data_IF_057180680643
#
_entry.id   IF_057180680643
#
_cell.length_a   1.000
_cell.length_b   1.000
_cell.length_c   1.000
_cell.angle_alpha   90.00
_cell.angle_beta   90.00
_cell.angle_gamma   90.00
#
_symmetry.space_group_name_H-M   'P 1'
#
loop_
_entity.id
_entity.type
_entity.pdbx_description
1 polymer ?
#
# COMPACT_ATOMS: atom_id res chain seq x y z
N UNK A 1 23.92 -7.79 -18.86
CA UNK A 1 23.08 -8.37 -17.78
C UNK A 1 23.32 -8.62 -16.30
N UNK A 2 24.32 -7.72 -15.73
CA UNK A 2 24.07 -6.98 -14.44
C UNK A 2 23.13 -6.61 -13.63
N UNK A 3 22.20 -5.60 -14.65
CA UNK A 3 20.76 -4.76 -14.12
C UNK A 3 20.03 -5.96 -14.04
N UNK A 4 19.71 -7.00 -14.87
CA UNK A 4 18.48 -7.65 -15.08
C UNK A 4 18.99 -8.98 -14.21
N UNK A 5 20.07 -9.17 -13.21
CA UNK A 5 20.51 -9.73 -12.48
C UNK A 5 20.12 -9.56 -10.79
N UNK A 6 20.51 -8.42 -10.93
CA UNK A 6 19.96 -7.30 -9.71
C UNK A 6 18.54 -7.46 -8.92
N UNK A 7 18.24 -6.97 -10.64
CA UNK A 7 16.42 -7.04 -10.63
C UNK A 7 15.54 -8.41 -9.94
N UNK A 8 16.36 -9.29 -10.11
CA UNK A 8 15.80 -10.94 -10.28
C UNK A 8 16.36 -11.36 -8.81
N UNK A 9 17.07 -10.62 -8.20
CA UNK A 9 17.96 -11.06 -7.17
C UNK A 9 17.15 -10.31 -6.17
N UNK A 10 16.72 -8.97 -6.37
CA UNK A 10 15.54 -8.59 -5.17
C UNK A 10 14.38 -9.27 -5.27
N UNK A 11 13.64 -9.40 -6.26
CA UNK A 11 12.45 -9.85 -6.29
C UNK A 11 12.97 -11.39 -6.27
N UNK A 12 13.26 -12.15 -5.82
CA UNK A 12 13.81 -13.44 -4.95
C UNK A 12 13.64 -13.16 -3.70
N UNK A 13 14.82 -12.08 -3.03
CA UNK A 13 14.81 -11.67 -1.96
C UNK A 13 13.47 -11.44 -0.85
N UNK A 14 12.43 -10.29 -1.43
CA UNK A 14 11.45 -10.20 -1.13
C UNK A 14 10.44 -11.39 -1.48
N UNK A 15 10.79 -12.02 -2.44
CA UNK A 15 9.42 -13.15 -2.55
C UNK A 15 9.91 -14.06 -1.14
N UNK A 16 11.09 -14.66 -1.18
CA UNK A 16 11.76 -15.07 0.00
C UNK A 16 11.51 -15.02 1.06
N UNK A 17 11.20 -13.66 1.56
CA UNK A 17 11.16 -12.86 3.12
C UNK A 17 9.53 -13.14 2.97
N UNK A 18 9.04 -13.16 1.85
CA UNK A 18 7.27 -13.19 2.30
C UNK A 18 7.47 -14.18 2.43
N UNK A 19 7.87 -15.06 1.78
CA UNK A 19 7.04 -16.31 2.02
C UNK A 19 8.05 -17.40 3.66
N UNK A 20 9.40 -16.60 3.68
CA UNK A 20 9.65 -17.18 5.01
C UNK A 20 9.12 -16.55 6.24
N UNK A 21 7.91 -15.20 5.99
CA UNK A 21 7.32 -14.88 6.81
C UNK A 21 6.07 -15.33 6.99
N UNK A 22 5.60 -16.14 5.89
CA UNK A 22 4.47 -16.94 6.47
C UNK A 22 4.83 -17.89 7.02
N UNK A 23 5.80 -18.85 6.64
CA UNK A 23 6.10 -19.88 7.21
C UNK A 23 6.50 -20.05 9.01
N UNK A 24 7.24 -18.82 9.14
CA UNK A 24 7.38 -18.24 10.65
C UNK A 24 5.99 -18.53 10.99
N UNK A 25 5.10 -17.32 10.43
CA UNK A 25 4.19 -16.99 11.19
C UNK A 25 2.72 -18.86 11.26
N UNK A 26 2.87 -19.54 10.34
CA UNK A 26 2.19 -20.95 10.35
C UNK A 26 3.23 -22.03 11.13
N UNK A 27 4.18 -22.00 11.10
CA UNK A 27 5.25 -22.88 11.58
C UNK A 27 5.10 -23.15 13.00
N UNK A 28 4.80 -22.35 14.02
CA UNK A 28 4.69 -21.84 15.42
C UNK A 28 3.49 -22.39 15.55
N UNK A 29 2.46 -23.04 14.99
CA UNK A 29 0.72 -23.33 15.42
C UNK A 29 1.26 -24.39 15.96
N UNK A 30 0.32 -24.86 17.49
CA UNK A 30 0.02 -26.09 17.21
C UNK A 30 -1.16 -26.66 16.78
N UNK A 31 -1.60 -28.15 16.37
CA UNK A 31 -2.39 -28.41 15.89
C UNK A 31 -3.93 -27.84 16.06
N UNK A 32 -4.02 -27.36 17.51
CA UNK A 32 -5.47 -27.21 17.82
C UNK A 32 -5.60 -25.14 17.31
N UNK A 33 -4.73 -24.66 17.31
CA UNK A 33 -4.71 -23.27 16.83
C UNK A 33 -4.82 -23.22 15.34
N UNK A 34 -3.99 -24.83 14.58
CA UNK A 34 -4.52 -24.84 12.98
C UNK A 34 -6.01 -25.42 13.11
N UNK A 35 -6.45 -25.78 13.79
CA UNK A 35 -7.99 -26.54 13.88
C UNK A 35 -8.87 -24.87 14.18
N UNK A 36 -8.31 -24.00 15.30
CA UNK A 36 -9.43 -22.90 15.24
C UNK A 36 -9.29 -21.45 14.07
N UNK A 37 -7.81 -21.63 13.49
CA UNK A 37 -7.57 -21.00 12.43
C UNK A 37 -8.67 -21.31 11.32
N UNK A 38 -8.71 -22.71 10.83
CA UNK A 38 -9.58 -23.19 9.87
C UNK A 38 -11.42 -22.76 10.14
N UNK A 39 -11.61 -23.56 11.70
CA UNK A 39 -13.12 -22.87 11.74
C UNK A 39 -13.30 -21.40 11.96
N UNK A 40 -12.43 -20.63 12.22
CA UNK A 40 -12.39 -19.33 11.92
C UNK A 40 -12.90 -18.68 10.19
N UNK A 41 -11.79 -19.22 9.34
CA UNK A 41 -12.18 -19.20 8.18
C UNK A 41 -13.91 -19.80 7.99
N UNK A 42 -14.17 -20.92 8.26
CA UNK A 42 -15.46 -21.07 7.89
C UNK A 42 -16.10 -20.29 8.53
N UNK A 43 -16.69 -19.73 9.81
CA UNK A 43 -17.09 -18.67 10.17
C UNK A 43 -17.00 -17.45 9.62
N UNK A 44 -15.86 -17.13 8.65
CA UNK A 44 -16.42 -15.68 7.77
C UNK A 44 -17.52 -15.65 7.21
N UNK A 45 -18.12 -14.79 7.28
CA UNK A 45 -19.40 -14.07 6.39
C UNK A 45 -18.71 -13.40 5.31
N UNK A 46 -18.64 -14.32 4.28
CA UNK A 46 -18.20 -13.41 3.35
C UNK A 46 -18.93 -12.46 2.29
N UNK A 47 -20.00 -12.34 2.79
CA UNK A 47 -21.38 -11.22 1.97
C UNK A 47 -20.67 -9.89 2.79
N UNK A 48 -20.04 -9.77 3.51
CA UNK A 48 -19.84 -8.71 4.18
C UNK A 48 -18.14 -8.27 3.80
N UNK A 49 -17.55 -9.10 2.46
CA UNK A 49 -16.40 -8.68 2.17
C UNK A 49 -16.89 -7.87 0.63
N UNK A 50 -18.16 -8.23 0.52
CA UNK A 50 -18.82 -7.48 -0.80
C UNK A 50 -18.69 -5.66 -0.49
N UNK A 51 -18.81 -4.84 0.29
CA UNK A 51 -18.83 -3.68 0.58
C UNK A 51 -17.37 -3.43 0.52
N UNK A 52 -16.37 -4.63 1.23
CA UNK A 52 -14.94 -3.86 1.17
C UNK A 52 -14.23 -4.27 -0.18
N UNK A 53 -14.96 -5.24 -0.95
CA UNK A 53 -14.53 -4.78 -2.55
C UNK A 53 -14.82 -3.61 -3.30
N UNK A 54 -16.42 -3.04 -3.05
CA UNK A 54 -16.34 -1.85 -3.25
C UNK A 54 -16.05 -0.37 -2.47
N UNK A 55 -15.52 -0.39 -1.55
CA UNK A 55 -14.53 0.67 -1.08
C UNK A 55 -13.01 0.36 -1.89
N UNK A 56 -12.67 -0.58 -2.38
CA UNK A 56 -11.84 -0.63 -3.59
C UNK A 56 -11.49 -0.09 -4.18
N UNK A 57 -12.67 -0.58 -5.00
CA UNK A 57 -12.55 -0.16 -6.62
C UNK A 57 -13.09 1.28 -6.43
N UNK A 58 -14.14 1.58 -5.48
CA UNK A 58 -14.25 3.49 -5.31
C UNK A 58 -12.69 4.20 -5.35
N UNK A 59 -11.90 3.55 -4.52
CA UNK A 59 -10.26 3.89 -4.19
C UNK A 59 -9.34 3.98 -5.39
N UNK A 60 -9.44 2.55 -5.92
CA UNK A 60 -8.77 2.66 -6.95
C UNK A 60 -9.45 3.84 -8.44
N UNK A 61 -11.10 3.77 -8.57
CA UNK A 61 -11.04 5.22 -9.25
C UNK A 61 -10.73 6.16 -8.90
N UNK A 62 -10.81 6.85 -7.82
CA UNK A 62 -10.62 7.83 -6.98
C UNK A 62 -8.59 7.65 -7.74
N UNK A 63 -8.33 7.03 -7.33
CA UNK A 63 -6.64 7.07 -7.87
C UNK A 63 -6.27 7.52 -9.59
N UNK A 64 -6.82 6.68 -10.09
CA UNK A 64 -7.06 7.16 -11.92
C UNK A 64 -7.75 8.64 -11.94
N UNK A 65 -8.69 9.25 -11.33
CA UNK A 65 -9.20 10.66 -11.17
C UNK A 65 -8.01 11.06 -10.86
N UNK A 66 -7.32 11.30 -9.71
CA UNK A 66 -6.52 12.03 -9.11
C UNK A 66 -4.81 11.38 -9.64
N UNK A 67 -4.74 10.68 -10.89
CA UNK A 67 -3.42 10.57 -11.72
C UNK A 67 -3.59 11.43 -12.60
N UNK A 68 -4.70 11.21 -13.39
CA UNK A 68 -5.14 12.25 -14.37
C UNK A 68 -5.20 14.21 -14.18
N UNK A 69 -5.39 14.17 -13.12
CA UNK A 69 -5.90 15.62 -12.26
C UNK A 69 -3.58 16.22 -12.37
N UNK A 70 -2.69 14.94 -11.95
CA UNK A 70 -1.83 15.29 -12.49
C UNK A 70 -1.46 15.37 -13.48
N UNK A 71 -1.84 15.15 -14.28
CA UNK A 71 -1.18 15.17 -16.03
C UNK A 71 -1.51 17.03 -16.59
N UNK A 72 -3.15 17.21 -16.05
CA UNK A 72 -3.60 19.00 -16.60
C UNK A 72 -1.85 19.60 -16.83
N UNK A 73 -1.68 19.67 -15.51
CA UNK A 73 -0.28 20.79 -15.28
C UNK A 73 0.78 20.74 -17.05
N UNK A 74 0.70 19.36 -17.30
CA UNK A 74 2.16 19.04 -18.27
C UNK A 74 0.88 19.12 -19.55
N UNK A 75 -0.27 19.64 -19.70
CA UNK A 75 -1.07 19.93 -20.93
C UNK A 75 -1.64 18.19 -22.04
N UNK A 76 -1.73 17.81 -21.08
CA UNK A 76 -2.30 16.23 -21.10
C UNK A 76 -3.47 15.78 -20.78
N UNK A 77 -4.52 15.47 -21.12
CA UNK A 77 -6.15 15.00 -20.53
C UNK A 77 -6.53 13.46 -21.18
N UNK A 78 -5.95 12.74 -20.41
CA UNK A 78 -5.92 11.05 -21.10
C UNK A 78 -7.48 11.03 -20.66
N UNK A 79 -8.25 9.81 -21.44
CA UNK A 79 -9.62 9.50 -21.15
C UNK A 79 -9.42 8.66 -19.50
N UNK A 80 -10.48 9.39 -18.87
CA UNK A 80 -10.66 8.60 -17.24
C UNK A 80 -11.24 7.25 -17.39
N UNK A 81 -11.57 6.32 -18.42
CA UNK A 81 -11.73 5.05 -19.12
C UNK A 81 -10.52 3.89 -19.23
N UNK A 82 -9.46 5.09 -19.92
CA UNK A 82 -7.87 4.73 -19.78
C UNK A 82 -7.15 4.47 -18.51
N UNK A 83 -7.46 5.47 -17.96
CA UNK A 83 -6.34 5.98 -16.92
C UNK A 83 -6.82 5.02 -15.24
N UNK A 84 -8.08 4.77 -15.54
CA UNK A 84 -8.61 3.82 -14.57
C UNK A 84 -8.75 2.19 -14.88
N UNK A 85 -8.58 2.14 -16.03
CA UNK A 85 -8.08 0.37 -16.82
C UNK A 85 -6.59 0.36 -16.08
N UNK A 86 -5.23 1.37 -16.63
CA UNK A 86 -4.05 1.28 -16.27
C UNK A 86 -4.09 1.52 -15.03
N UNK A 87 -4.65 1.79 -13.90
CA UNK A 87 -4.45 1.60 -12.47
C UNK A 87 -4.44 0.50 -12.17
N UNK A 88 -5.84 -0.07 -12.32
CA UNK A 88 -6.30 -1.87 -12.55
C UNK A 88 -5.33 -2.68 -13.18
N UNK A 89 -4.51 -2.28 -14.18
CA UNK A 89 -3.56 -3.25 -14.78
C UNK A 89 -2.29 -3.16 -14.10
N UNK A 90 -1.89 -1.68 -13.72
CA UNK A 90 -0.58 -1.62 -12.82
C UNK A 90 -0.78 -2.25 -11.33
N UNK A 91 -1.78 -2.65 -10.77
CA UNK A 91 -1.87 -3.12 -9.55
C UNK A 91 -1.96 -4.68 -9.65
N UNK A 92 -2.39 -4.87 -11.04
CA UNK A 92 -2.47 -6.49 -11.36
C UNK A 92 -1.05 -6.77 -11.75
N UNK A 93 -0.61 -5.95 -12.02
CA UNK A 93 1.19 -6.17 -12.68
C UNK A 93 2.06 -6.14 -11.26
N UNK A 94 1.74 -5.21 -11.04
CA UNK A 94 2.21 -5.53 -8.79
C UNK A 94 2.42 -6.92 -8.27
N UNK A 95 1.35 -7.55 -8.32
CA UNK A 95 1.11 -8.55 -7.71
C UNK A 95 1.77 -9.90 -7.95
N UNK A 96 2.48 -9.53 -9.34
CA UNK A 96 3.45 -10.65 -10.33
C UNK A 96 4.73 -10.12 -9.92
N UNK A 97 5.18 -8.98 -10.31
CA UNK A 97 6.32 -8.63 -9.94
C UNK A 97 6.98 -6.96 -9.73
N UNK A 98 7.69 -6.73 -8.97
CA UNK A 98 7.46 -5.46 -7.87
C UNK A 98 7.60 -4.55 -9.14
N UNK A 99 7.42 -3.52 -8.93
CA UNK A 99 7.19 -2.43 -9.50
C UNK A 99 7.24 -2.32 -11.65
N UNK A 100 7.03 -3.36 -11.88
CA UNK A 100 6.09 -3.75 -13.09
C UNK A 100 5.37 -3.03 -13.28
N UNK A 101 4.47 -3.11 -12.82
CA UNK A 101 3.03 -2.44 -13.10
C UNK A 101 2.72 -0.90 -13.09
N UNK A 102 4.22 -0.07 -12.74
CA UNK A 102 4.18 1.22 -12.81
C UNK A 102 5.15 1.58 -13.52
N UNK A 103 5.95 0.30 -14.73
CA UNK A 103 6.16 0.54 -16.03
C UNK A 103 5.11 0.16 -16.64
N UNK A 104 3.90 -0.94 -16.50
CA UNK A 104 3.37 -1.34 -17.48
C UNK A 104 2.03 -0.20 -17.48
N UNK A 105 1.70 0.42 -16.73
CA UNK A 105 0.71 1.50 -16.62
C UNK A 105 0.97 2.96 -17.12
N UNK A 106 2.50 3.48 -17.30
CA UNK A 106 3.00 4.37 -18.22
C UNK A 106 3.26 4.14 -19.73
N UNK A 107 3.42 2.74 -19.68
CA UNK A 107 3.70 2.42 -20.78
C UNK A 107 2.72 1.64 -21.97
N UNK A 108 1.53 1.27 -21.74
CA UNK A 108 0.19 1.35 -22.44
C UNK A 108 -0.55 2.77 -22.09
N UNK A 109 -0.33 3.81 -21.28
CA UNK A 109 -0.89 4.82 -21.24
C UNK A 109 -0.29 5.17 -22.23
N UNK A 110 1.19 5.55 -22.15
CA UNK A 110 1.84 6.30 -23.34
C UNK A 110 1.47 6.00 -24.65
N UNK A 111 1.28 4.64 -25.09
CA UNK A 111 1.22 4.19 -26.70
C UNK A 111 -1.01 4.43 -26.75
N UNK A 112 -1.41 4.32 -25.84
CA UNK A 112 -3.39 4.80 -26.25
C UNK A 112 -3.44 5.99 -26.06
N UNK A 113 -2.80 6.89 -24.98
CA UNK A 113 -2.96 8.16 -25.07
C UNK A 113 -2.09 9.50 -25.97
N UNK A 114 -0.78 8.54 -26.33
CA UNK A 114 0.23 9.26 -27.29
C UNK A 114 0.86 10.68 -26.14
N UNK A 115 0.83 10.04 -24.74
CA UNK A 115 1.48 10.73 -23.95
C UNK A 115 3.30 10.28 -23.43
N UNK A 116 3.98 11.28 -23.78
CA UNK A 116 5.54 10.88 -23.81
C UNK A 116 5.50 10.01 -21.86
N UNK A 117 5.85 8.87 -22.43
CA UNK A 117 5.78 8.03 -21.07
C UNK A 117 7.40 8.92 -19.69
N UNK A 118 8.27 9.38 -19.86
CA UNK A 118 8.95 10.63 -19.25
C UNK A 118 8.51 10.86 -18.39
N UNK A 119 7.15 11.66 -19.08
CA UNK A 119 6.31 12.96 -18.25
C UNK A 119 4.98 12.11 -17.61
N UNK A 120 4.87 10.75 -18.18
CA UNK A 120 3.80 9.56 -17.02
C UNK A 120 4.60 9.10 -16.08
N UNK A 121 6.28 8.77 -16.26
CA UNK A 121 7.57 8.31 -14.80
C UNK A 121 7.00 9.55 -13.91
N UNK A 122 7.27 10.78 -14.63
CA UNK A 122 7.70 11.85 -13.58
C UNK A 122 6.47 11.65 -12.55
N UNK A 123 5.22 11.69 -13.14
CA UNK A 123 3.85 11.70 -12.60
C UNK A 123 3.69 10.78 -11.43
N UNK A 124 4.12 9.70 -11.52
CA UNK A 124 4.07 8.17 -10.50
C UNK A 124 5.37 8.87 -9.45
N UNK A 125 6.21 8.91 -9.52
CA UNK A 125 7.31 9.80 -7.99
C UNK A 125 6.74 10.62 -7.43
N UNK A 126 6.22 11.34 -8.38
CA UNK A 126 5.21 12.75 -7.30
C UNK A 126 3.50 12.22 -7.02
N UNK A 127 2.99 11.20 -7.48
CA UNK A 127 1.97 10.42 -6.52
C UNK A 127 2.43 9.34 -5.73
N UNK A 128 3.70 8.91 -5.80
CA UNK A 128 4.33 7.97 -4.30
C UNK A 128 4.68 8.76 -3.27
N UNK A 129 5.36 10.63 -3.58
CA UNK A 129 5.32 11.05 -2.42
C UNK A 129 4.24 11.55 -1.60
N UNK A 130 3.18 11.77 -2.36
CA UNK A 130 1.73 12.51 -1.46
C UNK A 130 1.37 11.15 -1.07
N UNK A 131 0.96 10.06 -1.23
CA UNK A 131 0.79 8.53 -1.18
C UNK A 131 1.83 8.90 0.52
N UNK A 132 3.20 8.74 0.65
CA UNK A 132 3.82 8.83 1.73
C UNK A 132 3.56 9.58 2.76
N UNK A 133 3.26 10.90 2.09
CA UNK A 133 2.77 12.23 2.66
C UNK A 133 1.45 11.92 3.94
N UNK A 134 0.70 11.41 3.33
CA UNK A 134 -0.82 10.90 3.27
C UNK A 134 -0.34 9.66 4.50
N UNK A 135 0.47 8.87 4.53
CA UNK A 135 0.34 7.64 5.64
C UNK A 135 1.11 8.44 6.79
N UNK A 136 2.04 9.28 6.29
CA UNK A 136 2.41 10.14 7.65
C UNK A 136 1.57 11.19 8.36
N UNK A 137 0.28 11.52 8.06
CA UNK A 137 -0.55 12.24 8.28
C UNK A 137 -1.81 11.24 9.37
N UNK A 138 -2.03 10.21 8.48
CA UNK A 138 -3.12 9.21 9.28
C UNK A 138 -2.29 8.05 10.34
N UNK A 139 -1.04 7.84 9.91
CA UNK A 139 -0.10 7.76 11.46
C UNK A 139 -0.12 8.65 12.67
N UNK A 140 0.40 10.04 12.29
CA UNK A 140 0.15 11.07 13.20
C UNK A 140 -1.45 10.99 13.90
N UNK A 141 -2.62 10.69 12.89
CA UNK A 141 -3.91 10.55 13.72
C UNK A 141 -4.17 9.56 14.38
N UNK A 142 -3.54 8.40 14.38
CA UNK A 142 -3.24 7.13 14.60
C UNK A 142 -2.84 7.60 16.21
N UNK A 143 -1.93 8.17 16.36
CA UNK A 143 -0.91 8.45 17.48
C UNK A 143 -2.05 9.17 18.18
N UNK A 144 -2.13 10.03 17.84
CA UNK A 144 -3.05 11.35 18.31
C UNK A 144 -4.33 10.40 19.14
N UNK A 145 -5.14 9.85 18.35
CA UNK A 145 -6.06 8.96 18.68
C UNK A 145 -5.98 7.79 19.90
N UNK A 146 -5.35 7.36 19.74
CA UNK A 146 -4.53 5.84 19.91
C UNK A 146 -3.82 6.14 21.39
N UNK A 147 -2.67 7.25 21.85
CA UNK A 147 -2.01 7.45 22.64
C UNK A 147 -1.86 7.32 24.20
N UNK A 148 -3.31 6.98 24.92
CA UNK A 148 -3.72 6.36 25.67
C UNK A 148 -3.36 4.64 25.51
N UNK A 149 -4.08 4.30 24.62
CA UNK A 149 -4.27 2.80 24.50
C UNK A 149 -2.77 2.67 24.45
N UNK A 150 -1.91 3.29 23.10
CA UNK A 150 -0.57 2.54 23.07
C UNK A 150 0.25 2.51 24.20
N UNK A 151 -0.04 3.98 24.61
CA UNK A 151 0.74 4.27 26.11
C UNK A 151 0.14 3.21 27.10
N UNK A 152 -0.35 2.71 27.28
CA UNK A 152 -0.39 1.90 28.52
C UNK A 152 -0.47 0.57 28.04
N UNK A 153 -0.70 0.27 26.83
CA UNK A 153 0.13 -1.32 26.74
C UNK A 153 1.86 -1.16 26.76
N UNK A 154 2.46 -0.21 25.93
CA UNK A 154 3.60 0.30 26.21
C UNK A 154 4.12 0.39 28.07
N UNK A 155 3.34 1.11 28.94
CA UNK A 155 3.61 1.05 30.41
C UNK A 155 4.10 -0.34 31.21
N UNK A 156 2.38 -0.93 30.49
CA UNK A 156 2.48 -2.35 31.49
C UNK A 156 3.61 -3.23 30.74
N UNK A 157 3.93 -2.82 29.83
CA UNK A 157 4.85 -4.00 29.36
C UNK A 157 6.44 -3.62 29.64
N UNK A 158 6.34 -2.16 30.28
CA UNK A 158 7.64 -1.78 30.98
C UNK A 158 7.36 -2.08 32.09
N UNK A 159 6.06 -2.12 32.90
CA UNK A 159 6.07 -2.48 34.43
C UNK A 159 6.26 -4.08 34.88
N UNK A 160 5.84 -4.47 33.39
CA UNK A 160 5.99 -5.93 33.99
C UNK A 160 7.66 -6.14 33.80
N UNK A 161 8.41 -5.65 33.49
CA UNK A 161 10.24 -5.52 33.25
C UNK A 161 11.00 -5.71 34.70
N UNK A 162 10.61 -4.89 35.39
CA UNK A 162 11.03 -4.21 36.58
C UNK A 162 11.23 -2.54 36.01
N UNK A 163 11.10 -1.95 36.65
CA UNK A 163 11.08 -0.19 36.22
C UNK A 163 12.87 0.03 36.40
N UNK A 164 14.21 -0.56 36.33
CA UNK A 164 15.47 -0.16 36.11
C UNK A 164 15.22 -0.84 34.95
N UNK A 165 14.84 -2.36 34.22
CA UNK A 165 15.49 -2.71 33.27
C UNK A 165 14.65 -2.12 32.15
N UNK A 166 13.61 -1.90 32.43
CA UNK A 166 12.07 -1.24 31.43
C UNK A 166 13.05 0.59 30.72
N UNK A 167 14.28 1.17 31.79
CA UNK A 167 14.19 2.44 31.39
C UNK A 167 15.61 2.09 31.19
N UNK A 168 16.37 1.24 31.27
CA UNK A 168 17.64 0.66 30.47
C UNK A 168 17.51 0.25 29.09
N UNK A 169 16.13 -0.35 29.03
CA UNK A 169 16.40 -1.13 27.83
C UNK A 169 15.20 0.08 26.39
N UNK A 170 14.81 1.08 27.36
CA UNK A 170 14.16 2.57 26.49
C UNK A 170 14.56 2.99 26.46
N UNK A 171 16.12 3.68 26.94
CA UNK A 171 17.19 4.29 26.88
C UNK A 171 17.75 3.46 25.58
N UNK A 172 18.45 2.36 26.16
CA UNK A 172 19.02 1.78 24.91
C UNK A 172 18.29 2.00 23.36
N UNK A 173 17.37 1.43 23.19
CA UNK A 173 16.46 1.40 22.05
C UNK A 173 16.54 3.11 21.98
N UNK A 174 16.35 3.63 22.33
CA UNK A 174 16.51 5.63 21.89
C UNK A 174 17.58 6.11 21.60
N UNK A 175 18.77 5.88 22.28
CA UNK A 175 19.88 5.41 22.22
C UNK A 175 20.03 5.11 20.64
N UNK A 176 19.89 3.96 20.40
CA UNK A 176 20.28 2.76 19.20
C UNK A 176 19.75 3.43 17.94
N UNK A 177 18.53 4.18 18.37
CA UNK A 177 17.30 5.11 17.32
C UNK A 177 18.33 6.19 16.96
N UNK A 178 18.70 7.02 17.56
CA UNK A 178 19.50 8.65 17.00
C UNK A 178 20.67 7.27 17.11
N UNK A 179 21.47 6.79 17.00
CA UNK A 179 23.00 6.22 16.68
C UNK A 179 22.50 6.05 15.43
N UNK A 180 21.54 5.44 15.29
CA UNK A 180 21.03 4.90 13.61
C UNK A 180 20.68 6.16 12.82
N UNK A 181 20.14 7.01 12.92
CA UNK A 181 19.95 7.92 12.59
C UNK A 181 21.14 9.23 12.70
N UNK A 182 21.97 9.24 13.43
CA UNK A 182 22.76 9.95 13.45
C UNK A 182 24.24 9.08 12.43
N UNK A 183 23.96 7.85 12.69
CA UNK A 183 25.09 7.23 11.68
C UNK A 183 24.33 6.80 9.98
N UNK A 184 23.23 7.14 9.83
CA UNK A 184 22.85 7.26 8.58
C UNK A 184 22.52 8.51 7.94
N UNK A 185 22.64 9.71 8.88
CA UNK A 185 23.11 10.71 7.99
C UNK A 185 24.79 11.18 7.90
N UNK A 186 25.09 10.61 8.53
CA UNK A 186 26.83 10.71 8.29
C UNK A 186 27.34 9.98 7.24
N UNK A 187 26.82 8.56 6.63
CA UNK A 187 26.70 7.79 5.73
C UNK A 187 26.39 8.68 4.84
N UNK A 188 25.40 9.27 4.59
CA UNK A 188 24.68 10.06 3.69
C UNK A 188 25.03 10.98 3.27
N UNK A 189 25.81 12.17 3.91
CA UNK A 189 26.92 13.12 3.88
C UNK A 189 28.18 12.50 3.35
N UNK A 190 28.63 11.38 3.86
CA UNK A 190 30.01 11.42 3.24
C UNK A 190 30.14 10.52 2.32
N UNK A 191 29.08 9.70 1.93
CA UNK A 191 29.00 8.82 0.90
C UNK A 191 28.26 9.29 -0.65
N UNK A 192 27.93 10.78 -0.45
CA UNK A 192 26.97 11.44 -1.58
C UNK A 192 27.18 10.75 -3.12
N UNK A 193 28.15 10.88 -2.99
CA UNK A 193 29.20 10.24 -4.81
C UNK A 193 28.31 8.95 -4.86
N UNK A 194 28.28 8.07 -4.27
CA UNK A 194 27.98 6.58 -4.45
C UNK A 194 26.48 6.59 -5.09
N UNK A 195 25.81 5.59 -6.31
CA UNK A 195 24.77 5.41 -6.36
C UNK A 195 23.88 5.00 -5.79
N UNK A 196 23.57 4.26 -4.19
CA UNK A 196 23.11 3.97 -3.59
C UNK A 196 22.14 5.60 -2.73
N UNK A 197 23.10 6.45 -2.39
CA UNK A 197 23.10 7.48 -1.70
C UNK A 197 22.18 8.39 -3.08
N UNK A 198 22.38 8.72 -4.11
CA UNK A 198 22.28 9.13 -4.79
C UNK A 198 20.70 9.32 -5.33
N UNK A 199 20.22 7.81 -4.90
CA UNK A 199 18.99 7.33 -4.87
C UNK A 199 18.17 8.02 -3.99
N UNK A 200 18.68 8.25 -2.88
CA UNK A 200 18.03 8.39 -1.42
C UNK A 200 17.75 9.92 -1.26
N UNK A 201 18.91 10.70 -1.94
CA UNK A 201 18.51 12.12 -2.07
C UNK A 201 17.99 12.84 -3.28
N UNK A 202 17.98 11.65 -4.53
CA UNK A 202 16.97 11.77 -5.49
C UNK A 202 15.47 11.68 -5.46
N UNK A 203 15.18 10.26 -4.20
CA UNK A 203 13.60 10.24 -3.71
C UNK A 203 13.34 11.17 -2.79
N UNK A 204 14.57 12.20 -1.68
CA UNK A 204 14.23 12.64 -1.24
C UNK A 204 13.68 14.27 -2.12
N UNK A 205 14.68 14.77 -3.07
CA UNK A 205 14.32 15.56 -3.68
C UNK A 205 13.13 15.23 -4.62
N UNK A 206 12.78 14.04 -5.01
CA UNK A 206 11.31 13.68 -5.80
C UNK A 206 10.13 13.90 -4.88
N UNK A 207 10.19 13.62 -3.58
CA UNK A 207 9.02 14.21 -2.28
C UNK A 207 9.14 15.48 -2.21
N UNK A 208 9.90 16.64 -2.47
CA UNK A 208 9.75 18.10 -2.47
C UNK A 208 9.42 18.50 -3.89
N UNK A 209 9.82 17.83 -4.88
CA UNK A 209 9.33 18.44 -6.10
C UNK A 209 7.79 18.02 -6.49
N UNK A 210 7.39 16.81 -5.71
CA UNK A 210 5.97 16.19 -6.13
C UNK A 210 4.89 17.18 -5.15
N UNK A 211 5.51 17.49 -3.98
CA UNK A 211 5.09 19.21 -2.86
C UNK A 211 4.76 20.13 -3.98
N UNK A 212 6.04 20.42 -4.53
CA UNK A 212 5.36 21.52 -5.59
C UNK A 212 5.01 21.79 -6.76
N UNK A 213 4.84 20.58 -7.34
CA UNK A 213 4.12 19.76 -8.40
C UNK A 213 2.60 20.22 -8.55
N UNK A 214 1.85 20.06 -7.16
CA UNK A 214 0.77 20.43 -6.25
C UNK A 214 0.09 21.35 -6.28
N UNK A 215 1.47 22.45 -6.10
CA UNK A 215 0.71 23.78 -5.90
C UNK A 215 0.39 24.32 -7.63
N UNK A 216 0.95 23.71 -8.60
CA UNK A 216 0.90 23.89 -9.96
C UNK A 216 -0.72 23.07 -10.31
N UNK A 217 -0.95 22.91 -9.54
CA UNK A 217 -2.24 21.89 -9.85
C UNK A 217 -3.79 22.77 -10.28
N UNK A 218 -4.42 23.34 -11.22
CA UNK A 218 -5.64 23.96 -11.81
C UNK A 218 -6.76 23.78 -11.05
N UNK A 219 -6.97 22.42 -10.23
CA UNK A 219 -7.91 21.19 -9.80
C UNK A 219 -7.41 21.35 -8.03
N UNK A 220 -6.65 21.83 -7.56
CA UNK A 220 -5.88 21.49 -5.92
C UNK A 220 -6.95 20.78 -5.32
N UNK A 221 -8.66 21.56 -4.73
CA UNK A 221 -9.60 21.05 -4.17
C UNK A 221 -9.85 19.30 -4.75
N UNK A 222 -10.17 19.18 -5.51
CA UNK A 222 -10.63 17.84 -6.39
C UNK A 222 -9.26 16.99 -6.25
N UNK A 223 -7.98 17.45 -6.30
CA UNK A 223 -6.86 16.32 -6.14
C UNK A 223 -7.18 16.32 -4.48
N UNK A 224 -7.06 16.90 -3.53
CA UNK A 224 -7.05 16.51 -2.36
C UNK A 224 -8.43 15.67 -1.58
N UNK A 225 -9.65 16.48 -2.55
CA UNK A 225 -11.00 15.36 -2.33
C UNK A 225 -10.14 13.69 -2.45
N UNK A 226 -9.89 13.62 -3.77
CA UNK A 226 -9.77 12.43 -3.90
C UNK A 226 -8.56 11.81 -3.32
N UNK A 227 -8.01 12.49 -2.94
CA UNK A 227 -6.46 11.69 -1.84
C UNK A 227 -7.41 11.81 -0.45
N UNK A 228 -8.08 12.14 -0.22
CA UNK A 228 -9.18 11.97 1.07
C UNK A 228 -9.96 10.77 1.02
N UNK A 229 -10.84 10.29 -0.07
CA UNK A 229 -11.85 9.48 -0.37
C UNK A 229 -10.73 8.08 -0.72
N UNK A 230 -9.58 8.19 -1.63
CA UNK A 230 -8.85 6.79 -1.25
C UNK A 230 -8.48 6.11 0.59
N UNK A 231 -8.13 7.27 0.99
CA UNK A 231 -7.88 6.60 2.25
C UNK A 231 -8.64 6.44 3.23
N UNK A 232 -10.15 7.38 3.20
CA UNK A 232 -11.45 6.81 3.63
C UNK A 232 -12.10 5.44 3.15
N UNK A 233 -11.30 5.13 2.14
CA UNK A 233 -11.79 3.97 1.57
C UNK A 233 -11.25 2.71 1.81
N UNK A 234 -9.65 3.31 2.06
CA UNK A 234 -8.99 2.06 2.94
C UNK A 234 -9.55 1.88 4.43
N UNK A 235 -9.59 2.91 5.21
CA UNK A 235 -10.08 3.20 6.13
C UNK A 235 -11.83 2.30 6.52
N UNK A 236 -12.33 2.27 5.38
CA UNK A 236 -13.70 2.21 5.46
C UNK A 236 -13.82 0.41 4.86
N UNK A 237 -12.79 -0.02 4.12
CA UNK A 237 -12.46 -1.73 3.99
C UNK A 237 -12.21 -2.26 5.01
N UNK A 238 -11.33 -1.96 5.88
CA UNK A 238 -11.09 -2.22 7.43
C UNK A 238 -12.02 -2.73 8.04
N UNK A 239 -13.19 -1.81 8.54
CA UNK A 239 -13.71 -1.11 9.31
C UNK A 239 -14.71 -2.32 8.60
N UNK A 240 -15.28 -2.34 7.90
CA UNK A 240 -15.93 -3.31 7.11
C UNK A 240 -16.07 -4.85 7.36
N UNK A 241 -14.85 -4.92 7.36
CA UNK A 241 -13.92 -6.42 7.04
C UNK A 241 -14.16 -6.59 8.50
N UNK A 242 -14.23 -5.71 9.47
CA UNK A 242 -14.63 -6.31 10.74
C UNK A 242 -16.17 -6.92 10.62
N UNK A 243 -17.00 -6.77 10.05
CA UNK A 243 -18.39 -7.55 9.56
C UNK A 243 -18.35 -8.77 9.43
N UNK A 244 -17.24 -8.99 8.65
CA UNK A 244 -16.84 -10.34 7.82
C UNK A 244 -16.78 -11.28 8.65
N UNK A 245 -15.90 -10.75 10.11
CA UNK A 245 -15.37 -11.77 10.87
C UNK A 245 -15.34 -11.72 12.67
N UNK A 246 -16.88 -12.53 13.00
CA UNK A 246 -17.03 -12.06 14.12
C UNK A 246 -16.16 -12.10 15.33
N UNK A 247 -15.18 -12.69 15.38
CA UNK A 247 -14.25 -12.17 16.99
C UNK A 247 -13.67 -10.90 16.56
N UNK A 248 -13.66 -9.87 15.71
CA UNK A 248 -13.07 -8.55 15.25
C UNK A 248 -14.43 -7.80 15.28
N UNK A 249 -15.81 -8.62 14.90
CA UNK A 249 -17.10 -7.67 14.51
C UNK A 249 -17.23 -6.17 15.86
N UNK A 250 -16.38 -6.46 17.03
CA UNK A 250 -16.84 -5.45 18.15
C UNK A 250 -15.66 -4.39 18.12
N UNK A 251 -14.74 -4.43 17.32
CA UNK A 251 -14.15 -3.45 17.00
C UNK A 251 -14.16 -2.07 16.06
N UNK A 252 -14.14 -0.86 16.96
CA UNK A 252 -14.46 0.44 16.01
C UNK A 252 -13.08 1.27 15.16
N UNK A 253 -13.32 2.10 14.90
CA UNK A 253 -12.44 2.85 14.13
C UNK A 253 -11.21 3.29 14.28
N UNK A 254 -11.00 3.23 15.92
CA UNK A 254 -9.17 3.04 16.27
C UNK A 254 -8.53 1.64 15.69
N UNK A 255 -9.20 0.65 16.41
CA UNK A 255 -8.12 -0.50 15.62
C UNK A 255 -8.77 -0.65 14.27
N UNK A 256 -8.90 0.15 12.83
CA UNK A 256 -8.89 0.08 12.16
C UNK A 256 -7.93 1.14 11.49
N UNK A 257 -7.82 2.50 12.31
CA UNK A 257 -6.88 3.21 12.15
C UNK A 257 -4.87 2.52 12.13
N UNK A 258 -5.42 2.30 13.32
CA UNK A 258 -4.36 1.04 13.21
C UNK A 258 -3.82 -0.03 12.44
N UNK A 259 -4.48 -0.37 11.64
CA UNK A 259 -4.38 -1.74 10.91
C UNK A 259 -4.24 -1.10 10.03
N UNK A 260 -4.42 0.02 9.59
CA UNK A 260 -4.32 0.77 8.32
C UNK A 260 -2.80 1.57 8.09
N UNK A 261 -2.63 2.03 9.13
CA UNK A 261 -1.20 2.12 9.44
C UNK A 261 -0.03 0.83 9.12
N UNK A 262 -0.25 -0.25 10.20
CA UNK A 262 0.74 -0.88 10.20
C UNK A 262 0.57 -2.08 9.46
N UNK A 263 -0.75 -2.14 8.68
CA UNK A 263 -0.78 -2.92 7.27
C UNK A 263 -0.25 -2.34 6.39
N UNK A 264 -0.18 -0.94 6.05
CA UNK A 264 0.37 -0.13 4.92
C UNK A 264 2.07 -0.43 5.39
N UNK A 265 2.58 -0.37 6.20
CA UNK A 265 3.86 -0.99 6.86
C UNK A 265 4.04 -2.05 6.29
N UNK A 266 3.71 -3.18 6.24
CA UNK A 266 3.74 -4.44 5.92
C UNK A 266 3.21 -5.13 4.70
N UNK A 267 2.68 -3.91 3.80
CA UNK A 267 2.74 -4.05 2.39
C UNK A 267 3.66 -3.24 1.94
N UNK A 268 4.50 -2.62 2.03
CA UNK A 268 5.70 -1.75 1.71
C UNK A 268 6.85 -2.86 2.04
N UNK A 269 6.97 -3.36 3.08
CA UNK A 269 8.44 -4.30 3.72
C UNK A 269 8.34 -5.64 2.65
N UNK A 270 6.97 -6.20 2.25
CA UNK A 270 7.27 -7.55 1.10
C UNK A 270 6.69 -7.21 -0.36
N UNK A 271 7.03 -7.96 -1.08
CA UNK A 271 6.17 -8.02 -2.28
C UNK A 271 4.83 -8.29 -2.30
N UNK A 272 3.80 -7.05 -2.49
CA UNK A 272 2.01 -7.48 -2.31
C UNK A 272 1.90 -7.65 -0.80
N UNK A 273 2.72 -7.39 0.23
CA UNK A 273 2.48 -7.47 1.58
C UNK A 273 2.36 -8.80 1.90
N UNK A 274 2.96 -9.81 1.23
CA UNK A 274 2.79 -11.79 1.42
C UNK A 274 3.35 -11.93 2.78
N UNK A 275 2.57 -12.37 4.00
CA UNK A 275 3.65 -12.54 5.18
C UNK A 275 3.66 -11.66 5.85
N UNK A 276 3.95 -10.26 6.04
CA UNK A 276 4.61 -8.84 6.49
C UNK A 276 2.73 -7.99 6.89
N UNK A 277 2.16 -8.17 5.95
CA UNK A 277 0.59 -7.86 5.78
C UNK A 277 0.04 -8.32 7.16
N UNK A 278 0.10 -9.96 7.23
CA UNK A 278 -0.69 -10.80 8.07
C UNK A 278 -0.21 -10.64 9.30
N UNK A 279 1.02 -10.51 9.37
CA UNK A 279 2.18 -10.33 10.57
C UNK A 279 1.57 -8.89 11.24
N UNK A 280 1.78 -8.15 10.88
CA UNK A 280 1.36 -6.70 11.19
C UNK A 280 -0.43 -6.29 11.99
N UNK A 281 -1.21 -6.81 10.90
CA UNK A 281 -2.01 -7.40 11.56
C UNK A 281 -2.91 -7.43 12.91
N UNK A 282 -2.35 -9.55 12.92
CA UNK A 282 -1.86 -9.87 13.75
C UNK A 282 -1.49 -9.27 15.34
N UNK A 283 -0.41 -8.41 14.76
CA UNK A 283 0.50 -7.58 16.27
C UNK A 283 -0.63 -6.29 16.25
N UNK A 284 -1.01 -5.97 15.26
CA UNK A 284 -1.91 -5.09 15.69
C UNK A 284 -3.07 -5.09 16.74
N UNK A 285 -3.78 -6.73 16.46
CA UNK A 285 -5.32 -7.17 16.95
C UNK A 285 -4.86 -7.15 18.54
N UNK A 286 -3.77 -8.24 18.47
CA UNK A 286 -3.01 -8.34 19.81
C UNK A 286 -3.33 -7.21 20.94
N UNK A 287 -2.94 -6.10 20.41
CA UNK A 287 -3.03 -4.81 21.17
C UNK A 287 -4.80 -4.27 21.64
N UNK A 288 -5.63 -4.89 20.79
CA UNK A 288 -6.80 -4.80 20.85
C UNK A 288 -7.63 -6.06 21.59
N UNK A 289 -6.73 -6.95 22.04
CA UNK A 289 -7.24 -7.94 22.92
C UNK A 289 -7.76 -9.62 21.93
N UNK A 290 -7.21 -9.17 20.70
CA UNK A 290 -7.63 -10.33 20.49
C UNK A 290 -6.84 -11.52 20.62
N UNK A 291 -7.39 -12.74 19.79
CA UNK A 291 -6.23 -13.63 19.72
C UNK A 291 -5.03 -13.58 19.15
N UNK A 292 -4.29 -14.17 19.16
CA UNK A 292 -3.07 -14.57 18.25
C UNK A 292 -3.58 -15.08 16.51
N UNK A 293 -4.28 -16.02 16.41
CA UNK A 293 -4.78 -16.77 15.69
C UNK A 293 -5.61 -16.41 15.04
N UNK A 294 -6.53 -15.48 15.70
CA UNK A 294 -7.86 -14.81 15.28
C UNK A 294 -7.46 -13.11 14.32
N UNK A 295 -6.11 -12.32 15.15
CA UNK A 295 -5.57 -11.61 14.61
C UNK A 295 -5.11 -12.15 13.10
N UNK A 296 -4.31 -13.10 12.95
CA UNK A 296 -3.62 -13.94 11.60
C UNK A 296 -4.47 -13.89 10.76
N UNK A 297 -5.80 -14.74 11.36
CA UNK A 297 -7.11 -15.18 10.08
C UNK A 297 -7.47 -14.30 9.32
N UNK A 298 -7.77 -12.92 10.81
CA UNK A 298 -8.26 -11.73 9.62
C UNK A 298 -7.48 -11.27 9.14
N UNK A 299 -5.77 -11.02 9.13
CA UNK A 299 -4.97 -10.41 8.14
C UNK A 299 -4.91 -10.75 7.08
N UNK A 300 -4.88 -12.80 6.86
CA UNK A 300 -5.15 -13.76 5.55
C UNK A 300 -6.55 -13.01 4.97
N UNK A 301 -7.77 -12.55 5.36
CA UNK A 301 -9.20 -12.38 5.18
C UNK A 301 -8.51 -11.31 4.13
N UNK A 302 -8.61 -10.10 4.87
CA UNK A 302 -8.26 -8.86 4.23
C UNK A 302 -7.55 -8.89 3.18
N UNK A 303 -6.06 -9.40 3.26
CA UNK A 303 -5.30 -9.16 2.07
C UNK A 303 -6.02 -10.21 1.49
N UNK A 304 -6.37 -11.46 1.38
CA UNK A 304 -7.27 -12.54 0.21
C UNK A 304 -8.15 -11.80 -0.32
N UNK A 305 -8.73 -10.58 0.11
CA UNK A 305 -9.81 -9.71 -0.50
C UNK A 305 -9.48 -8.92 -1.39
N UNK A 306 -8.04 -7.94 -1.16
CA UNK A 306 -8.19 -7.32 -1.65
C UNK A 306 -7.12 -7.99 -2.75
N UNK A 307 -6.40 -9.27 -2.55
CA UNK A 307 -5.37 -9.52 -3.69
C UNK A 307 -6.79 -10.37 -5.00
N UNK A 308 -7.94 -10.97 -4.50
CA UNK A 308 -8.55 -11.42 -5.22
C UNK A 308 -9.44 -10.62 -6.41
N UNK A 309 -9.62 -8.94 -5.98
CA UNK A 309 -10.18 -7.73 -6.20
C UNK A 309 -9.13 -7.45 -6.96
N UNK A 310 -7.67 -7.25 -6.94
CA UNK A 310 -6.73 -6.88 -7.61
C UNK A 310 -6.58 -7.85 -9.10
N UNK A 311 -6.84 -9.02 -8.58
CA UNK A 311 -6.67 -9.69 -9.93
C UNK A 311 -7.82 -10.40 -10.53
N UNK A 312 -9.11 -10.23 -10.52
CA UNK A 312 -10.15 -9.61 -11.00
C UNK A 312 -10.82 -8.47 -11.91
N UNK A 313 -10.35 -7.52 -11.42
CA UNK A 313 -10.16 -5.98 -12.08
C UNK A 313 -9.07 -6.14 -12.89
N UNK A 314 -7.81 -6.73 -12.63
CA UNK A 314 -6.87 -6.11 -13.32
C UNK A 314 -7.11 -7.36 -14.81
N UNK A 315 -7.97 -8.54 -14.59
CA UNK A 315 -7.97 -9.37 -15.64
C UNK A 315 -9.18 -9.02 -16.74
N UNK A 316 -10.27 -8.47 -16.23
CA UNK A 316 -10.87 -7.63 -16.71
C UNK A 316 -10.41 -6.32 -17.56
N UNK A 317 -9.73 -5.43 -16.48
CA UNK A 317 -9.18 -4.37 -17.73
C UNK A 317 -8.06 -4.50 -18.74
N UNK A 318 -7.51 -5.90 -18.59
CA UNK A 318 -6.61 -6.10 -19.62
C UNK A 318 -7.47 -6.50 -21.32
N UNK A 319 -8.59 -7.30 -20.85
CA UNK A 319 -9.52 -7.69 -21.97
C UNK A 319 -10.63 -6.44 -22.12
N UNK A 320 -11.18 -5.42 -21.38
CA UNK A 320 -11.54 -4.17 -21.84
C UNK A 320 -10.70 -3.25 -22.92
N UNK A 321 -9.24 -3.35 -22.03
CA UNK A 321 -8.40 -1.88 -23.06
C UNK A 321 -8.59 -2.04 -24.43
N UNK A 322 -8.62 -3.05 -25.08
CA UNK A 322 -8.26 -2.90 -26.75
C UNK A 322 -9.83 -3.03 -27.04
N UNK A 323 -11.03 -3.16 -26.46
CA UNK A 323 -11.62 -3.45 -26.86
C UNK A 323 -13.15 -1.95 -26.79
N UNK A 324 -12.33 -0.49 -25.77
CA UNK A 324 -12.61 0.59 -25.31
C UNK A 324 -11.83 1.16 -26.86
N UNK A 325 -10.53 0.89 -26.94
CA UNK A 325 -9.88 1.80 -27.90
C UNK A 325 -9.70 1.22 -29.48
N UNK A 326 -10.34 0.28 -29.90
CA UNK A 326 -10.68 -0.05 -31.04
C UNK A 326 -11.57 0.49 -32.39
N UNK A 327 -12.63 0.62 -31.56
CA UNK A 327 -13.72 1.74 -32.22
C UNK A 327 -13.47 3.38 -32.29
N UNK A 328 -12.08 3.45 -31.86
CA UNK A 328 -11.23 4.93 -32.15
C UNK A 328 -10.30 4.84 -33.54
N UNK A 329 -9.84 2.87 -34.05
CA UNK A 329 -9.13 3.31 -35.33
C UNK A 329 -9.71 2.94 -36.59
N UNK A 330 -11.37 2.20 -36.35
CA UNK A 330 -12.39 2.16 -37.35
C UNK A 330 -12.77 3.42 -37.85
N UNK A 331 -12.89 4.60 -36.41
CA UNK A 331 -13.55 5.83 -37.16
C UNK A 331 -12.72 6.79 -37.41
N UNK A 332 -11.29 6.23 -37.31
CA UNK A 332 -10.49 7.27 -38.14
C UNK A 332 -9.92 7.01 -39.41
N UNK A 333 -10.29 5.48 -39.84
CA UNK A 333 -10.21 4.88 -40.82
C UNK A 333 -10.66 5.60 -41.51
N UNK A 334 -12.09 5.28 -41.23
CA UNK A 334 -13.38 5.85 -42.33
C UNK A 334 -13.37 7.33 -42.62
N UNK A 335 -12.63 8.32 -41.89
CA UNK A 335 -12.60 9.46 -42.00
C UNK A 335 -11.24 9.97 -42.94
N UNK A 336 -10.55 8.77 -43.42
CA UNK A 336 -9.86 9.06 -44.18
C UNK A 336 -9.94 8.66 -45.52
N UNK A 337 -11.53 7.91 -45.52
CA UNK A 337 -11.52 6.98 -46.63
C UNK A 337 -13.00 7.77 -47.64
N UNK A 338 -13.03 9.00 -47.09
CA UNK A 338 -14.04 9.89 -47.61
C UNK A 338 -13.64 10.91 -47.98
#
# INVERSE_FOLDING_TARGET
>A
MRKKLSSVLQYLFFLGLGLGLIWYSLHGLSPAEVAEMKASFAETKLIYLLPVLFCLLISHYSRAVRWRLMMEPLGYYPRLSNTYLMVLIGYFFNLLVPRLGEVMKCTLLSRYEKIPADKLIGTIVAERAIDVISLMVVTLIMVATQFNRLGQSTLEALRGMGGQEAFVKVSLLLGLLVGLGLLLWWVLRKYQHLKPVKAVYRFAGGITQGLLSVRKLHRLRAFTLHTIIIWLMYLESIYLGFLAFPQVAHLGLGASVAILVFGSFGMIATQGGVGAYQLAVQKTLLLYGISSVAGLTFGWILWGAQFVIILLSGVVALGLLPVINKTKTDARNQSHTG
#
